data_IF_967641555580
#
_entry.id   IF_967641555580
#
_cell.length_a   1.000
_cell.length_b   1.000
_cell.length_c   1.000
_cell.angle_alpha   90.00
_cell.angle_beta   90.00
_cell.angle_gamma   90.00
#
_symmetry.space_group_name_H-M   'P 1'
#
loop_
_entity.id
_entity.type
_entity.pdbx_description
1 polymer ?
#
# COMPACT_ATOMS: atom_id res chain seq x y z
N UNK A 1 2.95 8.68 7.99
CA UNK A 1 2.57 7.91 7.22
C UNK A 1 1.86 7.49 6.81
N UNK A 2 0.62 7.06 7.44
CA UNK A 2 -0.52 7.24 6.55
C UNK A 2 -1.43 8.15 5.57
N UNK A 3 -0.69 9.27 5.66
CA UNK A 3 -1.26 10.35 5.06
C UNK A 3 -0.01 10.09 3.66
N UNK A 4 1.12 10.32 4.44
CA UNK A 4 2.32 9.89 3.12
C UNK A 4 2.20 9.37 2.21
N UNK A 5 1.85 7.78 2.37
CA UNK A 5 1.21 6.56 2.03
C UNK A 5 0.04 7.37 1.25
N UNK A 6 -1.10 7.62 1.37
CA UNK A 6 -1.84 8.15 1.05
C UNK A 6 -1.53 9.35 -0.60
N UNK A 7 -0.75 10.09 -0.34
CA UNK A 7 -0.48 10.66 -1.01
C UNK A 7 0.54 9.94 -2.65
N UNK A 8 1.80 9.39 -1.52
CA UNK A 8 2.10 8.64 -2.74
C UNK A 8 1.07 8.26 -3.83
N UNK A 9 0.16 7.03 -3.26
CA UNK A 9 -0.80 6.13 -3.84
C UNK A 9 -1.26 7.11 -5.31
N UNK A 10 -2.05 7.96 -4.68
CA UNK A 10 -2.41 9.81 -5.44
C UNK A 10 -1.45 10.01 -6.60
N UNK A 11 -0.17 10.42 -6.65
CA UNK A 11 0.48 10.95 -7.12
C UNK A 11 0.73 9.25 -8.11
N UNK A 12 1.17 8.31 -7.82
CA UNK A 12 0.96 7.45 -8.70
C UNK A 12 0.00 6.94 -9.49
N UNK A 13 -1.24 7.44 -8.86
CA UNK A 13 -2.38 7.03 -10.01
C UNK A 13 -2.08 8.61 -10.83
N UNK A 14 -1.78 9.91 -10.67
CA UNK A 14 -1.77 10.85 -11.56
C UNK A 14 -1.01 10.75 -13.11
N UNK A 15 0.25 10.24 -12.30
CA UNK A 15 1.62 9.93 -13.21
C UNK A 15 0.38 8.80 -14.40
N UNK A 16 -0.23 7.70 -13.87
CA UNK A 16 -0.38 6.75 -14.68
C UNK A 16 -1.30 7.04 -15.62
N UNK A 17 -2.53 8.11 -15.06
CA UNK A 17 -2.78 8.73 -15.60
C UNK A 17 -2.51 9.82 -16.86
N UNK A 18 -2.15 10.23 -16.70
CA UNK A 18 -1.26 11.29 -17.55
C UNK A 18 -0.19 10.18 -18.78
N UNK A 19 0.40 9.12 -18.07
CA UNK A 19 0.87 8.52 -19.40
C UNK A 19 -0.12 7.30 -20.17
N UNK A 20 -1.65 7.05 -19.54
CA UNK A 20 -2.34 5.75 -20.39
C UNK A 20 -2.05 4.57 -19.57
N UNK A 21 -1.07 4.68 -18.84
CA UNK A 21 -0.02 3.72 -17.88
C UNK A 21 -0.88 2.89 -16.90
N UNK A 22 -1.41 1.86 -17.02
CA UNK A 22 -1.98 0.58 -15.85
C UNK A 22 -0.65 -0.55 -15.22
N UNK A 23 0.02 -1.00 -16.16
CA UNK A 23 0.90 -2.08 -16.00
C UNK A 23 1.92 -1.55 -14.73
N UNK A 24 2.37 -2.64 -13.65
CA UNK A 24 2.84 -2.24 -12.79
C UNK A 24 4.44 -2.09 -13.39
N UNK A 25 5.09 -2.44 -14.05
CA UNK A 25 6.16 -2.66 -14.58
C UNK A 25 6.55 -0.97 -15.30
N UNK A 26 6.20 -0.70 -15.84
CA UNK A 26 6.15 0.60 -16.28
C UNK A 26 5.39 2.00 -15.48
N UNK A 27 4.71 1.31 -14.55
CA UNK A 27 4.13 2.48 -13.39
C UNK A 27 5.53 2.64 -12.65
N UNK A 28 6.15 1.61 -12.58
CA UNK A 28 7.58 1.84 -11.81
C UNK A 28 8.49 2.28 -12.09
N UNK A 29 8.97 2.36 -13.27
CA UNK A 29 10.06 3.28 -13.74
C UNK A 29 9.43 5.00 -14.18
N UNK A 30 8.27 5.31 -14.20
CA UNK A 30 7.08 6.65 -14.30
C UNK A 30 7.89 6.89 -12.78
N UNK A 31 7.02 6.44 -12.23
CA UNK A 31 6.78 6.93 -10.48
C UNK A 31 8.14 6.57 -9.51
N UNK A 32 9.00 5.76 -9.56
CA UNK A 32 9.81 5.46 -8.54
C UNK A 32 10.83 6.80 -8.40
N UNK A 33 11.32 7.72 -9.36
CA UNK A 33 12.12 8.70 -9.62
C UNK A 33 11.56 9.65 -8.78
N UNK A 34 9.64 9.98 -8.92
CA UNK A 34 9.34 11.18 -8.78
C UNK A 34 8.80 10.87 -6.98
N UNK A 35 8.83 9.66 -6.62
CA UNK A 35 8.60 8.87 -5.29
C UNK A 35 9.97 9.35 -4.12
N UNK A 36 11.33 9.54 -5.04
CA UNK A 36 12.23 10.35 -4.56
C UNK A 36 12.24 11.13 -3.31
N UNK A 37 11.42 11.98 -3.55
CA UNK A 37 11.27 13.12 -2.56
C UNK A 37 10.52 12.89 -0.66
N UNK A 38 9.69 11.92 -1.04
CA UNK A 38 9.24 11.13 -0.07
C UNK A 38 10.42 10.64 0.95
N UNK A 39 10.81 10.88 2.26
CA UNK A 39 11.47 10.40 3.14
C UNK A 39 10.70 8.77 3.77
N UNK A 40 10.93 7.85 3.53
CA UNK A 40 10.25 6.78 3.74
C UNK A 40 10.87 5.59 2.88
N UNK A 41 10.61 4.43 3.53
CA UNK A 41 11.13 3.01 3.21
C UNK A 41 10.71 2.84 1.73
N UNK A 42 11.96 2.40 0.95
CA UNK A 42 11.27 1.85 -0.62
C UNK A 42 10.24 1.19 -0.45
N UNK A 43 10.11 -0.26 0.33
CA UNK A 43 9.20 -1.20 -0.11
C UNK A 43 7.78 -0.21 -0.30
N UNK A 44 7.69 0.57 1.08
CA UNK A 44 6.36 1.29 0.87
C UNK A 44 6.21 2.08 -0.47
N UNK A 45 7.30 3.05 -1.10
CA UNK A 45 6.92 3.03 -2.26
C UNK A 45 6.60 2.27 -3.53
N UNK A 46 7.18 1.19 -3.26
CA UNK A 46 6.82 -0.06 -4.03
C UNK A 46 5.22 -0.49 -3.98
N UNK A 47 4.76 -0.50 -2.91
CA UNK A 47 3.86 -1.19 -2.20
C UNK A 47 2.65 -0.02 -3.18
N UNK A 48 3.05 1.60 -2.81
CA UNK A 48 1.75 2.42 -3.34
C UNK A 48 2.01 2.33 -4.82
N UNK A 49 2.90 2.39 -5.37
CA UNK A 49 3.02 2.04 -6.90
C UNK A 49 1.98 0.93 -7.58
N UNK A 50 2.07 -0.84 -6.38
CA UNK A 50 1.35 -1.85 -6.62
C UNK A 50 -0.25 -1.30 -6.47
N UNK A 51 -0.40 -0.29 -5.38
CA UNK A 51 -1.79 -0.08 -4.97
C UNK A 51 -2.34 0.75 -6.26
N UNK A 52 -1.64 1.33 -6.68
CA UNK A 52 -1.83 2.64 -8.17
C UNK A 52 -1.85 1.87 -9.10
N UNK A 53 -1.24 0.87 -9.50
CA UNK A 53 -1.10 -0.24 -11.00
C UNK A 53 -2.97 -0.47 -10.99
N UNK A 54 -3.18 -1.42 -9.57
CA UNK A 54 -4.18 -2.38 -9.47
C UNK A 54 -5.65 -1.81 -9.90
N UNK A 55 -5.79 -0.13 -9.26
CA UNK A 55 -6.86 0.68 -9.76
C UNK A 55 -6.91 1.55 -10.95
N UNK A 56 -5.54 1.71 -11.55
CA UNK A 56 -5.61 1.84 -13.08
C UNK A 56 -5.96 1.03 -14.12
N UNK A 57 -5.62 -0.74 -13.68
CA UNK A 57 -6.25 -1.78 -14.24
C UNK A 57 -7.14 -1.92 -14.24
N UNK A 58 -8.31 -1.91 -12.92
CA UNK A 58 -9.36 -1.70 -12.68
C UNK A 58 -10.36 -0.93 -13.35
N UNK A 59 -9.70 0.51 -13.67
CA UNK A 59 -11.00 1.51 -14.40
C UNK A 59 -10.55 1.03 -15.73
N UNK A 60 -9.25 0.77 -16.20
CA UNK A 60 -9.08 0.03 -17.67
C UNK A 60 -10.46 -0.80 -18.13
N UNK A 61 -10.43 -2.13 -17.09
CA UNK A 61 -11.39 -3.12 -17.27
C UNK A 61 -12.66 -2.81 -17.32
N UNK A 62 -12.85 -1.75 -16.53
CA UNK A 62 -14.35 -1.07 -16.31
C UNK A 62 -14.52 -0.11 -17.59
N UNK A 63 -13.95 0.76 -18.23
CA UNK A 63 -13.85 1.59 -19.39
C UNK A 63 -14.39 -0.15 -20.56
N UNK A 64 -13.31 -0.79 -20.95
CA UNK A 64 -13.46 -1.83 -21.36
C UNK A 64 -15.04 -2.43 -21.53
N UNK A 65 -15.46 -2.18 -20.80
CA UNK A 65 -17.22 -3.04 -20.23
C UNK A 65 -17.75 -1.94 -20.88
N UNK A 66 -17.47 -0.57 -21.22
CA UNK A 66 -18.63 -0.27 -21.50
C UNK A 66 -18.77 1.27 -20.63
N UNK A 67 -18.22 1.19 -19.43
CA UNK A 67 -18.53 2.24 -18.37
C UNK A 67 -17.94 3.03 -18.16
N UNK A 68 -18.07 4.22 -17.99
CA UNK A 68 -17.60 5.52 -17.47
C UNK A 68 -16.71 5.48 -16.23
N UNK A 69 -15.92 4.74 -16.03
CA UNK A 69 -15.42 4.86 -14.57
C UNK A 69 -14.59 6.46 -13.95
N UNK A 70 -15.24 6.91 -12.82
CA UNK A 70 -14.88 8.33 -12.15
C UNK A 70 -13.19 8.22 -12.42
N UNK A 71 -12.36 8.78 -12.28
CA UNK A 71 -10.95 9.01 -12.17
C UNK A 71 -10.59 8.21 -10.79
N UNK A 72 -9.51 7.51 -10.96
CA UNK A 72 -9.42 6.83 -9.49
C UNK A 72 -8.65 7.48 -8.24
N UNK A 73 -8.97 7.80 -7.34
CA UNK A 73 -8.54 8.52 -6.21
C UNK A 73 -8.36 8.15 -4.69
N UNK A 74 -7.60 8.45 -3.71
CA UNK A 74 -7.68 7.83 -2.75
C UNK A 74 -8.27 8.90 -1.44
N UNK A 75 -9.01 8.89 -0.94
CA UNK A 75 -9.68 10.07 0.21
C UNK A 75 -9.68 9.87 1.28
N UNK A 76 -9.48 8.06 2.08
CA UNK A 76 -8.97 7.71 3.14
C UNK A 76 -7.90 7.45 3.29
N UNK A 77 -6.86 8.10 4.21
CA UNK A 77 -5.43 7.55 4.54
C UNK A 77 -5.67 6.29 5.08
N UNK A 78 -4.75 5.40 4.50
CA UNK A 78 -4.56 3.89 4.98
C UNK A 78 -3.13 3.64 4.84
N UNK A 79 -2.52 2.30 5.05
CA UNK A 79 -0.99 1.82 4.64
C UNK A 79 -1.51 0.68 4.59
N UNK A 80 -1.14 0.51 3.29
CA UNK A 80 -0.81 -1.48 3.27
C UNK A 80 1.10 -1.77 3.14
N UNK A 81 1.16 -2.25 3.90
CA UNK A 81 2.48 -3.17 3.25
C UNK A 81 2.95 -4.77 3.84
N UNK A 82 3.24 -4.58 3.47
CA UNK A 82 3.81 -6.95 2.82
C UNK A 82 5.11 -7.17 3.81
N UNK A 83 5.89 -6.03 4.28
CA UNK A 83 6.71 -5.92 5.24
C UNK A 83 6.66 -5.32 6.86
N UNK A 84 7.86 -5.73 7.56
CA UNK A 84 7.93 -5.32 8.78
C UNK A 84 6.83 -5.16 9.68
N UNK A 85 5.74 -5.32 9.84
CA UNK A 85 4.57 -5.62 11.01
C UNK A 85 5.61 -6.45 11.84
N UNK A 86 5.53 -6.15 13.09
CA UNK A 86 6.02 -7.20 13.72
C UNK A 86 4.88 -7.69 15.22
N UNK A 87 4.07 -8.26 15.58
CA UNK A 87 3.67 -8.01 17.34
C UNK A 87 4.73 -8.63 18.27
N UNK A 88 4.59 -7.79 18.80
CA UNK A 88 5.54 -8.11 20.23
C UNK A 88 4.73 -8.07 21.72
N UNK A 89 4.07 -9.23 22.26
CA UNK A 89 3.07 -8.99 22.83
C UNK A 89 1.95 -8.53 22.67
N UNK A 90 1.24 -7.50 23.11
CA UNK A 90 0.39 -6.54 23.04
C UNK A 90 0.70 -5.33 21.64
N UNK A 91 2.07 -5.41 21.31
CA UNK A 91 2.21 -3.95 20.99
C UNK A 91 2.83 -4.53 19.23
N UNK A 92 2.13 -3.83 18.68
CA UNK A 92 2.00 -4.03 16.61
C UNK A 92 3.29 -2.56 15.98
N UNK A 93 3.81 -3.70 15.44
CA UNK A 93 5.30 -2.17 15.33
C UNK A 93 5.38 -2.85 13.90
N UNK A 94 5.73 -1.24 13.18
CA UNK A 94 5.95 -1.07 11.92
C UNK A 94 7.01 -0.12 11.47
N UNK A 95 8.01 -0.09 10.83
CA UNK A 95 8.93 0.94 10.22
C UNK A 95 8.35 1.72 9.24
N UNK A 96 9.17 3.08 9.89
CA UNK A 96 8.40 3.91 9.24
C UNK A 96 9.92 4.58 8.40
N UNK A 97 10.54 5.28 8.96
CA UNK A 97 11.70 5.57 8.65
C UNK A 97 13.20 4.78 8.90
N UNK A 98 14.44 4.89 8.73
CA UNK A 98 15.65 4.55 8.53
C UNK A 98 15.41 4.32 10.34
N UNK A 99 15.33 3.61 11.33
CA UNK A 99 15.51 3.17 12.25
C UNK A 99 14.37 3.44 12.92
N UNK A 100 13.24 4.07 12.65
CA UNK A 100 11.94 4.67 13.90
C UNK A 100 10.63 3.95 13.36
N UNK A 101 10.64 3.32 14.52
CA UNK A 101 9.28 1.98 14.47
C UNK A 101 7.76 2.91 14.90
N UNK A 102 7.07 2.52 14.53
CA UNK A 102 5.32 2.96 14.88
C UNK A 102 5.15 2.11 15.84
N UNK A 103 4.46 2.09 17.28
CA UNK A 103 4.29 1.44 18.00
C UNK A 103 2.51 1.23 17.99
N UNK A 104 1.46 0.89 17.84
CA UNK A 104 0.38 0.50 17.94
C UNK A 104 -0.18 -0.63 19.28
N UNK A 105 -0.69 -0.12 20.51
CA UNK A 105 -1.10 -0.94 21.23
C UNK A 105 -2.64 -1.43 20.89
N UNK A 106 -2.05 -2.58 20.45
CA UNK A 106 -3.27 -3.58 20.23
C UNK A 106 -4.42 -3.96 21.83
N UNK A 107 -5.45 -4.41 21.32
CA UNK A 107 -6.69 -4.83 22.76
C UNK A 107 -6.26 -6.24 22.54
N UNK A 108 -6.77 -7.28 24.10
CA UNK A 108 -7.00 -8.25 24.12
C UNK A 108 -7.29 -9.45 23.06
N UNK A 109 -8.47 -8.25 22.79
CA UNK A 109 -9.02 -9.32 21.50
C UNK A 109 -8.56 -9.31 19.88
N UNK A 110 -7.78 -8.54 19.91
CA UNK A 110 -7.20 -8.08 18.79
C UNK A 110 -5.79 -9.28 18.60
N UNK A 111 -5.09 -9.56 20.03
CA UNK A 111 -4.07 -10.38 20.01
C UNK A 111 -4.49 -11.57 19.76
N UNK A 112 -5.63 -12.12 20.60
CA UNK A 112 -6.34 -13.59 20.73
C UNK A 112 -6.52 -13.94 19.06
N UNK A 113 -7.44 -12.90 18.69
CA UNK A 113 -7.71 -13.42 16.36
C UNK A 113 -6.55 -13.25 15.86
N UNK A 114 -4.96 -12.47 16.55
CA UNK A 114 -3.77 -12.36 15.58
C UNK A 114 -3.22 -13.68 16.18
N UNK A 115 -3.37 -14.11 17.41
CA UNK A 115 -2.47 -15.13 17.94
C UNK A 115 -3.29 -16.32 17.24
N UNK A 116 -4.64 -16.60 17.47
CA UNK A 116 -5.59 -17.78 16.50
C UNK A 116 -4.95 -17.96 15.20
N UNK A 117 -5.04 -16.96 14.36
CA UNK A 117 -4.92 -16.89 12.80
C UNK A 117 -3.29 -17.26 12.88
N UNK A 118 -2.56 -17.37 13.19
CA UNK A 118 -0.87 -17.80 12.78
C UNK A 118 -0.75 -18.96 13.48
N UNK A 119 -1.63 -19.37 14.37
CA UNK A 119 -1.70 -20.96 13.98
C UNK A 119 -2.20 -21.92 12.60
N UNK A 120 -3.03 -21.14 12.34
CA UNK A 120 -3.43 -21.70 11.11
C UNK A 120 -2.49 -21.99 9.48
N UNK A 121 -1.78 -20.80 9.92
CA UNK A 121 -0.84 -20.30 8.73
C UNK A 121 0.54 -21.46 8.92
N UNK A 122 0.98 -22.18 9.68
CA UNK A 122 1.47 -22.65 9.61
C UNK A 122 1.49 -24.88 9.26
N UNK A 123 -0.26 -24.82 9.25
CA UNK A 123 -0.61 -25.47 8.17
C UNK A 123 -0.19 -26.05 6.72
N UNK A 124 0.36 -25.07 6.01
CA UNK A 124 0.46 -25.12 4.71
C UNK A 124 2.03 -24.81 4.29
N UNK A 125 2.56 -26.02 4.54
CA UNK A 125 4.27 -26.23 4.17
C UNK A 125 4.01 -27.19 4.07
#
# INVERSE_FOLDING_TARGET
MMETFRQMVNDCIRIGIANNCSTMKRLSVLSYKELGNYKILSYYKLTAISQAAGRLTQMKKDMKKGRTPKSPYVSKPYLVSCYGFKITGMLLSFPISNGDKFLVKLNEYTVSQLTEGWAQFQGIF
#
